data_IF_845513890390
#
_entry.id   IF_845513890390
#
_cell.length_a   1.000
_cell.length_b   1.000
_cell.length_c   1.000
_cell.angle_alpha   90.00
_cell.angle_beta   90.00
_cell.angle_gamma   90.00
#
_symmetry.space_group_name_H-M   'P 1'
#
loop_
_entity.id
_entity.type
_entity.pdbx_description
1 polymer ?
#
# COMPACT_ATOMS: atom_id res chain seq x y z
N UNK A 1 -1.14 11.55 16.03
CA UNK A 1 -1.13 10.90 14.80
C UNK A 1 -0.53 11.20 13.38
N UNK A 2 0.00 9.92 12.75
CA UNK A 2 0.81 10.00 11.78
C UNK A 2 0.26 9.43 10.40
N UNK A 3 0.75 9.13 8.87
CA UNK A 3 1.03 8.68 7.62
C UNK A 3 1.85 7.71 8.55
N UNK A 4 1.79 5.96 8.01
CA UNK A 4 2.93 5.31 7.99
C UNK A 4 3.01 4.56 6.29
N UNK A 5 4.13 5.08 6.45
CA UNK A 5 4.75 3.97 4.91
C UNK A 5 5.44 2.97 5.18
N UNK A 6 5.44 1.82 4.70
CA UNK A 6 6.04 0.44 4.82
C UNK A 6 5.98 -0.21 3.38
N UNK A 7 7.10 -0.99 3.43
CA UNK A 7 7.71 -1.60 1.82
C UNK A 7 8.02 -3.15 2.34
N UNK A 8 7.46 -4.10 1.61
CA UNK A 8 8.26 -5.12 1.46
C UNK A 8 7.46 -6.32 3.02
N UNK A 9 8.44 -7.14 3.82
CA UNK A 9 8.05 -8.00 5.05
C UNK A 9 7.64 -6.90 6.03
N UNK A 10 7.64 -5.66 5.82
CA UNK A 10 6.81 -4.33 6.72
C UNK A 10 5.85 -4.36 6.76
N UNK A 11 4.66 -4.74 5.38
CA UNK A 11 3.66 -4.92 5.13
C UNK A 11 2.82 -5.60 6.61
N UNK A 12 2.95 -6.85 6.96
CA UNK A 12 2.79 -7.31 8.51
C UNK A 12 2.66 -6.04 9.63
N UNK A 13 3.43 -5.84 9.93
CA UNK A 13 3.97 -4.87 10.78
C UNK A 13 3.28 -3.64 10.78
N UNK A 14 3.10 -3.09 9.58
CA UNK A 14 2.24 -1.55 8.84
C UNK A 14 1.10 -2.00 9.32
N UNK A 15 0.39 -2.91 8.50
CA UNK A 15 -1.08 -2.88 8.97
C UNK A 15 -1.21 -3.67 10.25
N UNK A 16 -0.75 -4.14 11.10
CA UNK A 16 -1.16 -5.15 12.31
C UNK A 16 -1.13 -3.65 13.39
N UNK A 17 -0.06 -2.56 13.04
CA UNK A 17 0.52 -1.84 13.93
C UNK A 17 -1.15 -0.41 13.97
N UNK A 18 -1.58 -0.28 12.59
CA UNK A 18 -2.82 0.50 12.20
C UNK A 18 -3.59 -0.51 13.01
N UNK A 19 -4.21 -1.76 13.01
CA UNK A 19 -5.20 -2.21 13.31
C UNK A 19 -5.55 -2.48 14.51
N UNK A 20 -4.43 -2.37 15.38
CA UNK A 20 -3.66 -2.07 17.16
C UNK A 20 -4.29 -0.84 17.28
N UNK A 21 -4.02 -0.19 17.17
CA UNK A 21 -4.09 1.57 17.24
C UNK A 21 -4.82 2.65 15.78
N UNK A 22 -5.94 1.93 15.38
CA UNK A 22 -6.55 2.96 14.14
C UNK A 22 -6.45 4.34 14.75
N UNK A 23 -6.79 4.94 15.86
CA UNK A 23 -6.85 6.28 16.38
C UNK A 23 -5.85 6.87 15.83
N UNK A 24 -4.83 5.95 15.93
CA UNK A 24 -3.19 7.23 15.59
C UNK A 24 -2.77 7.44 14.61
N UNK A 25 -3.20 6.94 13.21
CA UNK A 25 -3.28 6.38 11.86
C UNK A 25 -3.59 7.07 10.84
N UNK A 26 -3.41 8.00 10.29
CA UNK A 26 -3.81 8.76 9.04
C UNK A 26 -4.21 8.34 7.99
N UNK A 27 -2.86 7.68 7.50
CA UNK A 27 -3.48 7.13 6.19
C UNK A 27 -1.92 5.95 6.37
N UNK A 28 -2.38 4.86 5.20
CA UNK A 28 -1.15 3.62 4.98
C UNK A 28 -0.18 3.86 3.68
N UNK A 29 0.45 3.63 3.51
CA UNK A 29 1.07 3.69 2.05
C UNK A 29 2.06 2.32 2.44
N UNK A 30 1.11 1.46 1.37
CA UNK A 30 1.99 0.35 1.64
C UNK A 30 3.05 -0.07 -0.20
N UNK A 31 4.10 -0.20 0.11
CA UNK A 31 4.66 -0.23 -1.03
C UNK A 31 5.10 -1.90 -1.20
N UNK A 32 4.45 -2.51 -1.87
CA UNK A 32 4.70 -4.13 -2.56
C UNK A 32 4.80 -4.78 -0.97
N UNK A 33 3.76 -4.33 -0.45
CA UNK A 33 3.86 -5.49 0.77
C UNK A 33 3.76 -6.91 0.43
N UNK A 34 4.86 -7.52 1.33
CA UNK A 34 5.40 -8.89 1.30
C UNK A 34 4.36 -9.86 2.75
N UNK A 35 3.83 -9.03 3.20
CA UNK A 35 2.76 -9.48 3.86
C UNK A 35 1.37 -8.68 4.59
N UNK A 36 0.58 -9.18 5.51
CA UNK A 36 -0.89 -8.81 5.55
C UNK A 36 -0.99 -8.64 6.88
N UNK A 37 -2.42 -7.88 7.28
CA UNK A 37 -2.74 -7.42 8.57
C UNK A 37 -3.69 -9.14 9.12
N UNK A 38 -4.19 -9.13 10.12
CA UNK A 38 -5.11 -9.90 10.57
C UNK A 38 -6.81 -9.75 9.38
N UNK A 39 -6.30 -10.89 8.97
CA UNK A 39 -8.27 -10.36 7.92
C UNK A 39 -9.43 -10.38 8.43
N UNK A 40 -9.22 -10.82 9.83
CA UNK A 40 -10.69 -10.98 10.58
C UNK A 40 -10.95 -9.57 11.11
N UNK A 41 -9.86 -8.63 11.38
CA UNK A 41 -9.44 -7.15 11.65
C UNK A 41 -9.23 -6.48 10.56
N UNK A 42 -10.10 -6.51 9.62
CA UNK A 42 -9.90 -5.84 8.37
C UNK A 42 -10.63 -4.42 8.58
N UNK A 43 -11.72 -4.68 8.76
CA UNK A 43 -12.71 -4.03 9.62
C UNK A 43 -12.38 -2.83 10.45
N UNK A 44 -11.46 -3.25 11.47
CA UNK A 44 -10.54 -1.95 11.94
C UNK A 44 -10.01 -1.07 11.19
N UNK A 45 -9.78 -1.16 10.34
CA UNK A 45 -8.82 -0.35 9.21
C UNK A 45 -9.95 0.95 8.34
N UNK A 46 -11.09 0.80 8.66
CA UNK A 46 -12.45 1.38 7.47
C UNK A 46 -12.43 2.16 7.29
N UNK A 47 -11.91 3.18 8.47
CA UNK A 47 -11.34 4.76 8.79
C UNK A 47 -9.98 5.22 8.62
N UNK A 48 -9.35 4.72 8.16
CA UNK A 48 -8.06 4.96 7.28
C UNK A 48 -7.68 4.71 5.62
N UNK A 49 -7.73 5.77 5.20
CA UNK A 49 -7.02 5.40 3.80
C UNK A 49 -6.22 4.94 3.16
N UNK A 50 -5.95 3.74 2.21
CA UNK A 50 -5.18 2.91 1.92
C UNK A 50 -4.61 3.33 0.43
N UNK A 51 -3.50 3.36 -0.04
CA UNK A 51 -2.57 3.07 -1.08
C UNK A 51 -1.50 2.06 -1.04
N UNK A 52 -1.88 1.27 -2.07
CA UNK A 52 -0.99 -0.27 -2.05
C UNK A 52 -0.30 0.13 -3.59
N UNK A 53 1.16 0.24 -3.72
CA UNK A 53 1.68 0.36 -4.98
C UNK A 53 2.60 -0.67 -5.10
N UNK A 54 2.36 -1.24 -6.88
CA UNK A 54 3.25 -2.37 -6.89
C UNK A 54 3.93 -1.85 -8.24
N UNK A 55 4.91 -2.21 -8.49
CA UNK A 55 6.05 -2.01 -9.56
C UNK A 55 5.67 -3.03 -10.72
N UNK A 56 6.64 -3.00 -11.61
CA UNK A 56 7.20 -3.61 -12.87
C UNK A 56 7.62 -5.29 -12.63
N UNK A 57 7.11 -5.75 -13.62
CA UNK A 57 7.45 -7.34 -13.53
C UNK A 57 7.13 -8.52 -12.38
N UNK A 58 6.14 -8.21 -11.61
CA UNK A 58 5.17 -9.15 -10.61
C UNK A 58 5.33 -10.21 -11.25
N UNK A 59 4.57 -10.06 -12.46
CA UNK A 59 4.17 -11.30 -13.32
C UNK A 59 5.36 -12.65 -13.72
N UNK A 60 6.70 -12.23 -13.33
CA UNK A 60 7.60 -12.66 -14.15
C UNK A 60 8.30 -13.43 -12.75
N UNK A 61 8.33 -13.17 -11.90
CA UNK A 61 8.63 -13.57 -10.40
C UNK A 61 7.46 -14.70 -9.85
N UNK A 62 8.09 -16.15 -8.97
CA UNK A 62 7.71 -17.13 -9.08
C UNK A 62 6.70 -16.78 -7.75
N UNK A 63 6.65 -15.72 -6.49
CA UNK A 63 6.24 -15.55 -5.62
C UNK A 63 5.14 -14.24 -5.41
N UNK A 64 5.97 -13.38 -6.29
CA UNK A 64 5.11 -12.00 -6.04
C UNK A 64 3.79 -12.45 -6.84
N UNK A 65 3.27 -12.76 -7.67
CA UNK A 65 2.06 -13.19 -8.14
C UNK A 65 1.29 -13.24 -7.07
N UNK A 66 1.62 -14.15 -6.04
CA UNK A 66 0.69 -14.83 -5.74
C UNK A 66 0.86 -13.54 -3.95
N UNK A 67 1.86 -13.15 -3.67
CA UNK A 67 1.87 -12.05 -2.55
C UNK A 67 0.88 -10.86 -2.76
N UNK A 68 0.96 -10.36 -4.14
CA UNK A 68 0.33 -9.41 -4.41
C UNK A 68 -1.62 -9.82 -5.04
N UNK A 69 -1.80 -11.09 -5.12
CA UNK A 69 -2.43 -11.35 -4.43
C UNK A 69 -3.54 -11.19 -3.27
N UNK A 70 -2.77 -12.25 -2.04
CA UNK A 70 -2.87 -11.90 -0.80
C UNK A 70 -3.17 -10.70 -0.26
N UNK A 71 -2.21 -9.25 -0.49
CA UNK A 71 -2.41 -8.06 -0.29
C UNK A 71 -3.74 -7.61 -0.85
N UNK A 72 -4.10 -7.95 -2.34
CA UNK A 72 -5.27 -6.84 -2.55
C UNK A 72 -6.93 -7.78 -1.52
N UNK A 73 -6.65 -9.59 -2.02
CA UNK A 73 -7.46 -9.77 -1.28
C UNK A 73 -7.89 -9.40 0.38
N UNK A 74 -6.60 -9.14 1.37
CA UNK A 74 -6.85 -8.39 2.15
C UNK A 74 -7.21 -7.11 2.18
N UNK A 75 -7.10 -6.11 1.37
CA UNK A 75 -7.64 -4.73 1.23
C UNK A 75 -8.71 -4.80 1.12
N UNK A 76 -9.19 -5.99 0.31
CA UNK A 76 -10.78 -5.73 -0.50
C UNK A 76 -11.82 -5.81 0.79
N UNK A 77 -11.52 -6.72 2.07
CA UNK A 77 -11.98 -6.87 3.45
C UNK A 77 -11.91 -5.30 4.03
N UNK A 78 -11.26 -4.21 3.87
CA UNK A 78 -11.23 -3.08 4.45
C UNK A 78 -12.00 -2.42 3.37
N UNK A 79 -11.87 -2.77 2.08
CA UNK A 79 -13.37 -2.01 1.17
C UNK A 79 -14.74 -2.50 1.31
N UNK A 80 -15.05 -3.82 1.80
CA UNK A 80 -16.42 -4.49 1.86
C UNK A 80 -16.80 -3.80 3.26
N UNK A 81 -15.90 -3.46 4.02
CA UNK A 81 -16.20 -3.01 5.98
C UNK A 81 -16.41 -1.56 5.41
N UNK A 82 -16.44 -0.92 4.22
CA UNK A 82 -16.42 0.66 3.95
C UNK A 82 -15.05 1.44 3.91
N UNK A 83 -13.99 1.09 3.93
CA UNK A 83 -13.10 1.80 3.60
C UNK A 83 -12.69 1.83 2.03
N UNK A 84 -11.40 3.17 2.11
CA UNK A 84 -10.59 3.37 1.25
C UNK A 84 -9.74 2.72 0.82
N UNK A 85 -9.51 2.35 -0.42
CA UNK A 85 -8.46 1.51 -0.67
C UNK A 85 -8.50 1.84 -2.19
N UNK A 86 -6.89 1.79 -2.44
CA UNK A 86 -6.54 2.46 -4.03
C UNK A 86 -5.44 1.59 -4.22
N UNK A 87 -5.27 0.50 -5.31
CA UNK A 87 -4.39 -0.01 -5.99
C UNK A 87 -3.78 0.27 -6.87
N UNK A 88 -2.41 0.87 -6.93
CA UNK A 88 -1.68 1.20 -8.22
C UNK A 88 -0.65 0.40 -8.78
N UNK A 89 -0.78 0.21 -9.77
CA UNK A 89 0.33 -0.87 -10.77
C UNK A 89 0.84 0.16 -11.65
N UNK A 90 2.21 0.38 -11.22
CA UNK A 90 2.39 1.33 -11.93
C UNK A 90 2.94 1.49 -13.44
N UNK A 91 2.66 0.11 -13.82
CA UNK A 91 2.78 0.35 -15.39
C UNK A 91 1.06 0.62 -16.26
N UNK A 92 0.33 0.42 -15.04
CA UNK A 92 -0.73 0.88 -15.62
C UNK A 92 -1.26 2.35 -15.38
N UNK A 93 -0.28 3.05 -14.98
CA UNK A 93 0.29 4.50 -14.69
C UNK A 93 1.13 5.17 -15.45
N UNK A 94 1.72 4.52 -16.14
CA UNK A 94 3.02 4.67 -17.45
C UNK A 94 3.91 5.05 -16.67
N UNK A 95 4.35 4.08 -15.41
CA UNK A 95 5.56 4.41 -14.74
C UNK A 95 6.43 2.95 -15.27
N UNK A 96 7.15 2.64 -15.29
CA UNK A 96 7.77 1.42 -16.06
C UNK A 96 9.01 0.80 -16.13
N UNK A 97 9.54 -0.28 -15.75
CA UNK A 97 10.68 -0.71 -15.26
C UNK A 97 11.22 -0.60 -13.93
N UNK A 98 10.37 -0.03 -12.93
CA UNK A 98 10.57 -0.18 -11.24
C UNK A 98 11.12 -2.03 -10.85
N UNK A 99 12.14 -1.71 -9.95
CA UNK A 99 12.22 -2.85 -9.18
C UNK A 99 11.50 -3.07 -8.32
N UNK A 100 11.65 -4.12 -7.41
CA UNK A 100 11.18 -4.58 -5.64
C UNK A 100 11.55 -3.04 -5.16
N UNK A 101 12.90 -2.64 -5.38
CA UNK A 101 13.39 -1.35 -4.55
C UNK A 101 13.10 0.02 -5.05
N UNK A 102 11.70 0.47 -5.44
CA UNK A 102 11.35 1.20 -5.90
C UNK A 102 11.82 2.52 -5.35
N UNK A 103 12.10 2.72 -4.22
CA UNK A 103 12.00 3.93 -3.28
C UNK A 103 13.64 4.25 -3.82
N UNK A 104 14.70 3.58 -4.43
CA UNK A 104 16.36 3.26 -4.86
C UNK A 104 16.03 3.31 -6.49
N UNK A 105 15.01 3.20 -7.30
CA UNK A 105 14.99 2.93 -8.70
C UNK A 105 15.62 4.31 -8.92
N UNK A 106 15.59 4.30 -10.11
CA UNK A 106 16.50 5.84 -10.89
C UNK A 106 15.41 7.00 -11.19
N UNK A 107 13.54 6.50 -11.13
CA UNK A 107 12.68 7.17 -11.07
C UNK A 107 12.22 7.17 -10.03
N UNK A 108 12.74 6.96 -8.87
CA UNK A 108 11.76 7.08 -7.20
C UNK A 108 11.32 8.44 -7.07
N UNK A 109 11.97 9.71 -7.74
CA UNK A 109 11.08 10.89 -7.76
C UNK A 109 9.63 10.51 -8.09
N UNK A 110 9.82 10.27 -9.17
CA UNK A 110 8.09 9.92 -10.21
C UNK A 110 7.31 9.44 -8.88
N UNK A 111 7.87 7.99 -8.43
CA UNK A 111 6.63 7.81 -7.60
C UNK A 111 6.49 8.53 -6.42
N UNK A 112 7.65 8.60 -5.51
CA UNK A 112 7.40 10.02 -4.70
C UNK A 112 6.67 10.94 -4.96
N UNK A 113 6.36 11.49 -6.07
CA UNK A 113 5.45 12.81 -6.45
C UNK A 113 4.15 11.69 -6.46
N UNK A 114 3.72 10.38 -7.00
CA UNK A 114 2.69 10.07 -6.99
C UNK A 114 2.50 9.82 -5.71
N UNK A 115 2.61 9.19 -4.86
CA UNK A 115 2.24 9.07 -3.19
C UNK A 115 2.43 10.58 -2.56
N UNK A 116 2.61 11.61 -3.19
CA UNK A 116 2.69 12.88 -2.42
C UNK A 116 1.06 13.30 -3.11
N UNK A 117 0.93 13.25 -4.61
CA UNK A 117 -0.48 13.45 -5.05
C UNK A 117 -1.45 12.73 -4.42
N UNK A 118 -1.42 11.92 -3.78
CA UNK A 118 -2.39 10.69 -3.50
C UNK A 118 -2.44 11.40 -1.62
N UNK A 119 -1.39 11.73 -1.21
CA UNK A 119 -1.48 11.86 0.01
C UNK A 119 -2.48 13.60 -0.14
N UNK A 120 -2.18 14.49 -1.35
CA UNK A 120 -2.92 15.58 -1.13
C UNK A 120 -4.17 15.75 -1.01
N UNK A 121 -4.70 14.69 -2.24
CA UNK A 121 -6.06 14.10 -2.22
C UNK A 121 -6.53 13.91 -1.18
N UNK A 122 -5.81 13.14 -0.27
CA UNK A 122 -6.65 13.18 1.38
C UNK A 122 -6.33 14.37 2.07
N UNK A 123 -6.14 15.58 1.72
CA UNK A 123 -5.74 16.64 2.70
C UNK A 123 -4.65 16.00 3.54
N UNK A 124 -3.71 15.53 3.33
CA UNK A 124 -2.38 14.73 4.14
C UNK A 124 -0.97 15.22 3.87
N UNK A 125 -0.79 16.26 2.50
CA UNK A 125 0.25 16.95 2.33
C UNK A 125 -0.27 17.98 1.70
N UNK A 126 0.77 19.23 1.71
CA UNK A 126 0.53 20.79 1.28
C UNK A 126 2.21 20.93 1.07
#
# INVERSE_FOLDING_TARGET
>A
PCAILFHSQAGQFGFRAAQARPDKVKALIAVEPAGIGDPQQAAALKGIPVLMIYGDFIAQDARWPQIRKNGIDFTEGIARAGGKVEVVDLPSVGIRGNSHMLMMDRNNLEIAALIQRWLEGQGLYH
#
